data_IF_190093723807
#
_entry.id   IF_190093723807
#
_cell.length_a   1.000
_cell.length_b   1.000
_cell.length_c   1.000
_cell.angle_alpha   90.00
_cell.angle_beta   90.00
_cell.angle_gamma   90.00
#
_symmetry.space_group_name_H-M   'P 1'
#
loop_
_entity.id
_entity.type
_entity.pdbx_description
1 polymer ?
#
# COMPACT_ATOMS: atom_id res chain seq x y z
N UNK A 1 34.60 -14.66 13.86
CA UNK A 1 33.66 -14.68 12.66
C UNK A 1 32.66 -13.78 13.01
N UNK A 2 32.03 -13.25 11.90
CA UNK A 2 31.02 -12.41 11.77
C UNK A 2 29.59 -12.73 11.84
N UNK A 3 28.38 -13.01 12.07
CA UNK A 3 27.24 -14.09 11.96
C UNK A 3 26.08 -12.80 11.29
N UNK A 4 26.63 -11.49 11.09
CA UNK A 4 25.48 -10.39 10.62
C UNK A 4 26.44 -9.44 9.89
N UNK A 5 25.25 -9.32 8.85
CA UNK A 5 25.94 -7.93 7.84
C UNK A 5 25.51 -6.92 8.22
N UNK A 6 26.64 -5.80 9.02
CA UNK A 6 25.82 -4.34 9.12
C UNK A 6 25.75 -3.92 7.29
N UNK A 7 24.56 -2.88 7.05
CA UNK A 7 24.16 -2.06 6.24
C UNK A 7 24.17 -0.65 6.83
N UNK A 8 24.80 0.23 6.24
CA UNK A 8 24.85 1.42 6.61
C UNK A 8 23.43 2.51 5.95
N UNK A 9 22.70 2.92 6.82
CA UNK A 9 21.45 3.21 6.74
C UNK A 9 21.44 4.46 6.58
N UNK A 10 21.46 5.71 5.29
CA UNK A 10 21.31 6.92 5.43
C UNK A 10 20.51 7.15 6.21
N UNK A 11 20.01 8.46 7.15
CA UNK A 11 19.16 8.99 7.73
C UNK A 11 18.20 9.56 6.64
N UNK A 12 16.77 9.49 6.85
CA UNK A 12 15.97 10.27 6.10
C UNK A 12 16.14 11.34 5.88
N UNK A 13 15.65 12.45 5.14
CA UNK A 13 15.15 13.83 4.84
C UNK A 13 14.44 14.53 5.76
N UNK A 14 13.46 13.72 6.26
CA UNK A 14 12.10 13.41 6.54
C UNK A 14 12.46 13.16 8.29
N UNK A 15 11.13 13.51 9.13
CA UNK A 15 10.96 12.55 10.21
C UNK A 15 8.99 12.56 10.20
N UNK A 16 8.68 11.63 10.89
CA UNK A 16 7.79 11.41 11.33
C UNK A 16 6.63 11.36 12.33
N UNK A 17 6.08 12.28 12.86
CA UNK A 17 5.91 12.57 14.06
C UNK A 17 4.47 11.98 14.34
N UNK A 18 3.97 11.36 15.62
CA UNK A 18 3.50 10.44 16.09
C UNK A 18 2.08 11.04 15.86
N UNK A 19 1.54 12.08 15.66
CA UNK A 19 -0.01 12.55 15.36
C UNK A 19 -0.15 12.81 14.12
N UNK A 20 0.89 12.79 13.29
CA UNK A 20 0.74 12.43 11.59
C UNK A 20 0.15 11.07 11.02
N UNK A 21 -0.97 11.33 10.26
CA UNK A 21 -1.50 10.08 9.80
C UNK A 21 -0.35 9.24 8.85
N UNK A 22 -0.93 7.95 8.90
CA UNK A 22 -0.08 7.18 8.32
C UNK A 22 -0.77 6.21 7.21
N UNK A 23 -0.88 5.34 6.27
CA UNK A 23 -1.36 4.60 5.76
C UNK A 23 -0.91 3.42 5.31
N UNK A 24 -0.84 2.70 5.53
CA UNK A 24 0.11 1.09 5.46
C UNK A 24 -0.93 -0.04 4.22
N UNK A 25 -0.55 0.17 3.48
CA UNK A 25 -1.48 -0.81 2.14
C UNK A 25 -0.35 -2.05 1.69
N UNK A 26 -0.81 -3.32 1.61
CA UNK A 26 0.46 -4.67 0.99
C UNK A 26 0.37 -5.62 1.59
N UNK A 27 1.24 -6.47 1.24
CA UNK A 27 1.44 -7.57 2.27
C UNK A 27 1.58 -7.99 3.68
N UNK A 28 2.01 -8.85 4.42
CA UNK A 28 2.39 -9.18 5.72
C UNK A 28 3.24 -8.43 6.25
N UNK A 29 4.20 -8.16 5.64
CA UNK A 29 5.15 -6.99 6.00
C UNK A 29 4.83 -5.39 6.30
N UNK A 30 3.60 -5.31 5.07
CA UNK A 30 2.98 -4.10 5.61
C UNK A 30 1.88 -3.57 6.96
N UNK A 31 1.14 -5.34 7.19
CA UNK A 31 0.78 -4.99 8.10
C UNK A 31 1.33 -4.99 9.62
N UNK A 32 2.23 -5.74 9.81
CA UNK A 32 3.24 -6.14 10.82
C UNK A 32 4.27 -4.71 10.94
N UNK A 33 4.73 -4.00 10.18
CA UNK A 33 5.37 -2.59 10.37
C UNK A 33 4.59 -1.64 10.86
N UNK A 34 3.25 -1.53 10.14
CA UNK A 34 2.10 -0.44 10.59
C UNK A 34 1.12 -1.33 11.91
N UNK A 35 1.24 -2.45 12.48
CA UNK A 35 0.89 -2.58 13.34
C UNK A 35 2.13 -2.44 14.91
N UNK A 36 3.41 -1.96 14.70
CA UNK A 36 4.43 -1.38 15.13
C UNK A 36 4.16 0.20 15.33
N UNK A 37 3.96 0.54 14.64
CA UNK A 37 3.49 1.97 14.34
C UNK A 37 2.39 2.72 15.51
N UNK A 38 1.47 1.64 15.54
CA UNK A 38 -0.10 1.90 16.27
C UNK A 38 0.60 1.49 17.49
N UNK A 39 1.41 0.53 17.84
CA UNK A 39 2.14 -0.14 19.11
C UNK A 39 2.72 0.91 20.04
N UNK A 40 3.63 1.85 18.73
CA UNK A 40 4.22 3.30 19.56
C UNK A 40 3.62 4.33 19.44
N UNK A 41 1.96 4.41 19.50
CA UNK A 41 1.13 5.62 19.30
C UNK A 41 1.33 6.43 18.19
N UNK A 42 1.99 5.57 17.18
CA UNK A 42 1.19 6.65 15.76
C UNK A 42 -0.01 6.54 15.56
N UNK A 43 -0.38 7.58 14.72
CA UNK A 43 -1.53 7.16 13.88
C UNK A 43 -1.31 6.87 12.58
N UNK A 44 -1.91 5.53 12.60
CA UNK A 44 -2.04 4.59 11.45
C UNK A 44 -3.07 4.45 11.20
N UNK A 45 -3.33 3.99 9.72
CA UNK A 45 -4.31 3.22 8.98
C UNK A 45 -3.85 1.85 8.25
N UNK A 46 -4.30 0.30 8.91
CA UNK A 46 -2.93 -0.55 8.28
C UNK A 46 -4.04 -1.46 7.51
N UNK A 47 -4.18 -1.98 6.72
CA UNK A 47 -4.48 -2.44 5.58
C UNK A 47 -6.25 -2.75 5.56
N UNK A 48 -6.47 -1.62 5.34
CA UNK A 48 -8.45 -1.09 6.27
C UNK A 48 -9.51 -2.28 5.59
N UNK A 49 -9.32 -3.03 4.48
CA UNK A 49 -9.45 -3.90 3.36
C UNK A 49 -8.95 -5.33 2.98
N UNK A 50 -7.75 -5.43 4.87
CA UNK A 50 -7.19 -6.51 4.53
C UNK A 50 -5.65 -6.36 3.59
N UNK A 51 -4.86 -7.58 3.97
CA UNK A 51 -4.05 -7.73 3.12
C UNK A 51 -3.88 -7.82 1.97
N UNK A 52 -2.78 -7.11 1.03
CA UNK A 52 -2.93 -7.09 -0.72
C UNK A 52 -1.73 -7.49 -0.91
N UNK A 53 -1.54 -8.18 -2.20
CA UNK A 53 -0.17 -8.97 -2.73
C UNK A 53 -0.01 -7.90 -3.64
N UNK A 54 -0.79 -7.47 -4.80
CA UNK A 54 -0.43 -7.21 -6.11
C UNK A 54 -0.53 -5.97 -6.45
N UNK A 55 -0.21 -4.89 -7.49
CA UNK A 55 -0.57 -3.40 -7.63
C UNK A 55 -1.73 -2.79 -7.59
N UNK A 56 -2.92 -3.68 -8.51
CA UNK A 56 -3.81 -3.33 -8.92
C UNK A 56 -4.79 -3.68 -7.46
N UNK A 57 -5.05 -4.25 -6.60
CA UNK A 57 -5.50 -4.64 -5.24
C UNK A 57 -4.98 -3.18 -3.93
N UNK A 58 -3.75 -2.71 -4.53
CA UNK A 58 -3.71 -1.93 -3.51
C UNK A 58 -3.84 -0.22 -4.21
N UNK A 59 -3.98 -0.34 -5.62
CA UNK A 59 -4.84 0.76 -5.70
C UNK A 59 -6.43 0.79 -5.90
N UNK A 60 -6.79 -0.48 -6.13
CA UNK A 60 -8.53 -0.46 -4.85
C UNK A 60 -8.79 -0.22 -3.92
N UNK A 61 -7.60 -0.71 -2.67
CA UNK A 61 -7.68 -0.20 -1.40
C UNK A 61 -7.25 1.69 -1.03
N UNK A 62 -6.59 1.79 -2.26
CA UNK A 62 -6.22 3.50 -2.04
C UNK A 62 -7.41 3.99 -2.58
N UNK A 63 -7.77 3.98 -3.27
CA UNK A 63 -9.58 4.35 -3.98
C UNK A 63 -10.74 4.52 -2.63
N UNK A 64 -10.61 3.38 -1.97
CA UNK A 64 -11.68 3.36 -1.03
C UNK A 64 -11.11 4.08 0.26
N UNK A 65 -9.87 4.31 0.48
CA UNK A 65 -9.17 4.88 1.54
C UNK A 65 -8.98 6.17 1.30
N UNK A 66 -9.49 7.04 0.68
CA UNK A 66 -8.79 8.49 0.32
C UNK A 66 -8.90 9.58 2.06
N UNK A 67 -10.36 9.03 2.58
CA UNK A 67 -10.72 10.05 3.54
C UNK A 67 -9.61 9.66 4.69
N UNK A 68 -8.66 9.44 4.75
CA UNK A 68 -7.72 9.04 5.35
C UNK A 68 -6.27 9.72 5.53
N UNK A 69 -6.50 10.43 4.29
CA UNK A 69 -5.74 11.75 3.65
C UNK A 69 -3.96 11.59 4.38
N UNK A 70 -3.12 10.83 4.18
CA UNK A 70 -2.24 10.08 5.00
C UNK A 70 -0.96 11.30 4.41
N UNK A 71 -0.15 11.44 5.66
CA UNK A 71 1.05 12.31 5.47
C UNK A 71 2.61 11.65 4.74
N UNK A 72 2.31 10.05 5.10
CA UNK A 72 3.36 8.94 4.86
C UNK A 72 2.72 7.99 4.54
N UNK A 73 2.50 7.41 3.74
CA UNK A 73 1.68 5.87 2.87
C UNK A 73 3.02 5.01 2.52
N UNK A 74 2.74 3.75 2.88
CA UNK A 74 3.67 2.80 2.93
C UNK A 74 2.96 1.39 2.00
N UNK A 75 3.34 1.26 0.65
CA UNK A 75 3.24 0.04 -0.35
C UNK A 75 3.99 -0.79 0.21
N UNK A 76 3.45 -2.39 0.18
CA UNK A 76 4.68 -3.12 0.39
C UNK A 76 3.95 -4.19 -1.13
N UNK A 77 4.66 -4.94 -1.50
CA UNK A 77 3.74 -5.96 -2.83
C UNK A 77 5.11 -7.04 -2.22
N UNK A 78 3.95 -8.33 -2.62
CA UNK A 78 4.29 -10.01 -2.72
C UNK A 78 4.23 -10.49 -3.92
N UNK A 79 3.42 -10.17 -4.85
CA UNK A 79 3.15 -10.37 -6.40
C UNK A 79 2.88 -9.95 -7.49
N UNK A 80 3.21 -10.09 -8.44
CA UNK A 80 2.88 -9.42 -9.51
C UNK A 80 1.20 -10.49 -10.24
N UNK A 81 1.03 -10.83 -9.51
CA UNK A 81 -0.56 -11.93 -10.43
C UNK A 81 -1.38 -11.28 -9.71
N UNK A 82 -2.80 -11.04 -10.07
CA UNK A 82 -3.75 -10.63 -10.33
C UNK A 82 -4.64 -12.02 -10.91
N UNK A 83 -6.04 -11.90 -9.85
CA UNK A 83 -7.35 -12.70 -10.00
C UNK A 83 -8.44 -11.68 -10.29
N UNK A 84 -8.99 -11.95 -11.97
CA UNK A 84 -10.20 -11.77 -12.36
C UNK A 84 -11.49 -12.25 -12.72
N UNK A 85 -12.02 -12.13 -12.05
CA UNK A 85 -13.58 -13.13 -12.11
C UNK A 85 -13.76 -13.31 -13.16
N UNK A 86 -14.55 -14.51 -13.92
CA UNK A 86 -14.49 -15.08 -15.02
C UNK A 86 -15.97 -14.02 -15.69
N UNK A 87 -17.11 -14.45 -14.64
CA UNK A 87 -18.19 -14.03 -14.12
C UNK A 87 -18.51 -12.45 -14.66
N UNK A 88 -17.53 -11.27 -14.31
CA UNK A 88 -17.77 -10.25 -14.32
C UNK A 88 -16.14 -9.70 -15.05
N UNK A 89 -15.32 -10.57 -15.47
CA UNK A 89 -14.44 -9.54 -16.16
C UNK A 89 -13.47 -8.82 -15.17
N UNK A 90 -13.99 -8.54 -13.75
CA UNK A 90 -13.36 -7.37 -12.92
C UNK A 90 -11.97 -8.50 -12.08
N UNK A 91 -11.26 -7.07 -11.89
CA UNK A 91 -9.98 -7.62 -10.84
C UNK A 91 -10.54 -8.08 -9.29
N UNK A 92 -10.86 -8.84 -8.91
CA UNK A 92 -10.55 -9.19 -7.54
C UNK A 92 -9.54 -9.11 -6.66
N UNK A 93 -9.85 -8.60 -5.44
CA UNK A 93 -8.60 -8.68 -4.31
C UNK A 93 -9.12 -9.97 -3.68
N UNK A 94 -7.82 -10.57 -3.51
CA UNK A 94 -7.55 -11.95 -2.41
C UNK A 94 -8.20 -13.01 -2.96
N UNK A 95 -8.28 -13.83 -3.78
CA UNK A 95 -9.53 -14.81 -4.12
C UNK A 95 -9.12 -16.47 -3.58
N UNK A 96 -8.48 -16.47 -2.33
CA UNK A 96 -7.51 -17.48 -2.17
C UNK A 96 -8.77 -18.03 -1.12
N UNK A 97 -10.16 -17.40 -0.51
CA UNK A 97 -10.77 -17.79 0.22
C UNK A 97 -12.21 -18.57 -1.01
N UNK A 98 -12.13 -18.54 -2.56
CA UNK A 98 -12.70 -18.78 -3.05
C UNK A 98 -12.19 -19.73 -3.93
N UNK A 99 -13.16 -20.84 -4.38
CA UNK A 99 -12.73 -21.61 -5.94
C UNK A 99 -11.89 -21.03 -6.95
N UNK A 100 -10.60 -21.47 -7.07
CA UNK A 100 -9.92 -21.27 -8.28
C UNK A 100 -10.81 -21.35 -9.76
N UNK A 101 -11.37 -22.15 -9.58
CA UNK A 101 -12.19 -22.15 -11.18
C UNK A 101 -13.44 -20.91 -11.85
N UNK A 102 -13.39 -20.28 -11.02
CA UNK A 102 -14.07 -18.70 -10.97
C UNK A 102 -13.13 -17.83 -11.57
N UNK A 103 -11.81 -17.84 -10.85
CA UNK A 103 -11.05 -16.94 -11.56
C UNK A 103 -10.16 -17.34 -12.41
N UNK A 104 -9.74 -16.39 -13.43
CA UNK A 104 -8.41 -16.03 -13.95
C UNK A 104 -7.39 -15.59 -13.32
N UNK A 105 -5.96 -16.27 -13.41
CA UNK A 105 -4.93 -15.95 -12.94
C UNK A 105 -4.15 -15.02 -14.26
N UNK A 106 -3.69 -13.99 -13.92
CA UNK A 106 -3.11 -13.41 -15.18
C UNK A 106 -2.07 -12.94 -14.45
N UNK A 107 -0.62 -12.63 -15.01
CA UNK A 107 0.58 -12.02 -14.68
C UNK A 107 0.22 -10.47 -14.85
N UNK A 108 0.87 -9.77 -14.28
CA UNK A 108 0.84 -7.71 -14.89
C UNK A 108 2.29 -7.59 -15.12
N UNK A 109 3.07 -7.16 -16.11
CA UNK A 109 4.45 -6.35 -16.51
C UNK A 109 4.82 -5.95 -15.69
N UNK A 110 5.67 -4.90 -15.86
CA UNK A 110 6.49 -4.30 -15.00
C UNK A 110 5.99 -2.72 -15.03
N UNK A 111 5.30 -2.62 -16.47
CA UNK A 111 4.83 -1.22 -16.71
C UNK A 111 3.45 -1.49 -15.96
N UNK A 112 2.68 -2.32 -16.36
CA UNK A 112 1.12 -2.37 -15.70
C UNK A 112 1.59 -2.33 -14.31
N UNK A 113 2.52 -3.00 -13.71
CA UNK A 113 2.76 -2.56 -11.93
C UNK A 113 3.03 -1.32 -11.79
N UNK A 114 3.86 -0.71 -12.37
CA UNK A 114 4.25 0.74 -12.19
C UNK A 114 3.36 1.34 -12.53
N UNK A 115 2.16 1.54 -13.48
CA UNK A 115 1.18 2.35 -14.06
C UNK A 115 0.20 2.14 -12.80
N UNK A 116 -0.37 1.46 -11.98
CA UNK A 116 -0.87 0.53 -10.81
C UNK A 116 -0.44 1.63 -9.94
N UNK A 117 0.59 1.25 -9.21
CA UNK A 117 1.44 2.01 -8.64
C UNK A 117 1.67 3.65 -8.36
N UNK A 118 1.46 4.50 -9.73
CA UNK A 118 1.89 5.96 -9.86
C UNK A 118 0.69 6.54 -9.86
N UNK A 119 -0.66 5.30 -10.50
CA UNK A 119 -1.98 5.75 -10.02
C UNK A 119 -2.73 5.51 -8.97
N UNK A 120 -2.51 5.38 -7.97
CA UNK A 120 -2.55 5.20 -6.42
C UNK A 120 -1.85 6.41 -5.65
N UNK A 121 -0.35 6.55 -5.97
CA UNK A 121 0.21 7.78 -5.47
C UNK A 121 -0.31 9.16 -5.87
N UNK A 122 -0.41 9.08 -7.30
CA UNK A 122 -1.38 10.56 -7.59
C UNK A 122 -2.51 11.00 -7.09
N UNK A 123 -3.51 9.59 -6.92
CA UNK A 123 -4.69 10.31 -6.31
C UNK A 123 -4.55 10.64 -4.50
N UNK A 124 -3.33 10.21 -3.80
CA UNK A 124 -3.09 10.36 -2.89
C UNK A 124 -2.63 11.91 -2.65
N UNK A 125 -1.71 11.98 -3.54
CA UNK A 125 -1.09 13.43 -3.56
C UNK A 125 -2.26 14.32 -4.28
N UNK A 126 -3.45 13.86 -4.97
CA UNK A 126 -4.63 15.05 -5.22
C UNK A 126 -5.32 15.61 -3.87
N UNK A 127 -5.90 14.31 -3.52
CA UNK A 127 -6.39 14.48 -2.11
C UNK A 127 -6.23 15.36 -1.10
N UNK A 128 -4.37 15.25 -1.28
CA UNK A 128 -3.82 15.98 -0.33
C UNK A 128 -3.47 17.54 -0.28
N UNK A 129 -3.54 18.09 -1.55
CA UNK A 129 -3.32 19.10 -2.23
C UNK A 129 -4.83 20.15 -2.01
N UNK A 130 -5.84 19.40 -1.90
CA UNK A 130 -7.03 19.72 -1.69
C UNK A 130 -7.39 20.01 0.04
N UNK A 131 -7.00 19.13 0.69
CA UNK A 131 -6.78 19.41 2.04
C UNK A 131 -5.77 20.72 2.69
N UNK A 132 -4.90 20.92 2.29
CA UNK A 132 -3.58 21.37 2.57
C UNK A 132 -3.34 22.92 1.84
N UNK A 133 -3.86 24.26 2.84
CA UNK A 133 -2.72 25.20 2.31
C UNK A 133 -1.53 25.20 2.93
N UNK A 134 -1.09 24.50 3.64
CA UNK A 134 -0.12 24.26 4.63
C UNK A 134 0.46 22.57 4.74
N UNK A 135 1.67 22.92 4.17
CA UNK A 135 2.68 22.12 4.59
C UNK A 135 2.75 20.77 4.50
N UNK A 136 3.86 20.15 3.82
CA UNK A 136 4.98 19.13 3.38
C UNK A 136 4.07 18.04 2.76
N UNK A 137 4.38 17.78 1.29
CA UNK A 137 4.17 16.10 0.48
C UNK A 137 3.95 15.40 0.74
N UNK A 138 3.29 14.67 0.65
CA UNK A 138 3.06 13.05 0.71
C UNK A 138 4.01 12.33 0.88
N UNK A 139 4.73 11.15 1.59
CA UNK A 139 5.87 9.98 1.33
C UNK A 139 5.45 8.87 1.68
N UNK A 140 5.83 8.34 -0.03
CA UNK A 140 5.34 6.92 -0.13
C UNK A 140 6.59 6.46 -0.24
#
# INVERSE_FOLDING_TARGET
MQFRTEVDIAKADFEIQPAEQMLFVGSCFADNLGRRFLENRFRATVNPFGVMYNPASILHTVEKSLDVNPRVAVFTLGTNHIYILKETGEIVDNCQKRPQRLFEERELSVDECAYYLQKAIDLLKAERKEASSADGGLKV
#
